data_IF_821150159794
#
_entry.id   IF_821150159794
#
_cell.length_a   1.000
_cell.length_b   1.000
_cell.length_c   1.000
_cell.angle_alpha   90.00
_cell.angle_beta   90.00
_cell.angle_gamma   90.00
#
_symmetry.space_group_name_H-M   'P 1'
#
loop_
_entity.id
_entity.type
_entity.pdbx_description
1 polymer ?
#
# COMPACT_ATOMS: atom_id res chain seq x y z
N UNK A 1 -15.65 4.91 -19.11
CA UNK A 1 -14.35 4.57 -18.67
C UNK A 1 -13.26 4.10 -20.05
N UNK A 2 -12.50 4.81 -19.62
CA UNK A 2 -11.73 5.25 -21.40
C UNK A 2 -9.97 4.85 -20.56
N UNK A 3 -9.02 4.05 -21.82
CA UNK A 3 -8.11 4.30 -21.21
C UNK A 3 -6.88 4.77 -22.06
N UNK A 4 -5.49 5.47 -21.64
CA UNK A 4 -4.55 6.17 -22.33
C UNK A 4 -3.46 5.53 -22.13
N UNK A 5 -2.86 5.07 -23.17
CA UNK A 5 -1.49 4.53 -23.28
C UNK A 5 -0.37 5.48 -23.40
N UNK A 6 0.64 5.55 -23.23
CA UNK A 6 1.65 6.47 -22.90
C UNK A 6 2.71 6.04 -22.90
N UNK A 7 3.84 6.53 -23.21
CA UNK A 7 5.29 5.61 -23.04
C UNK A 7 6.11 7.00 -21.98
N UNK A 8 6.60 6.00 -20.79
CA UNK A 8 7.26 6.76 -19.91
C UNK A 8 8.37 6.41 -19.63
N UNK A 9 9.80 6.75 -18.94
CA UNK A 9 10.77 6.30 -18.25
C UNK A 9 10.24 6.49 -16.65
N UNK A 10 10.36 4.98 -16.24
CA UNK A 10 10.15 4.80 -14.48
C UNK A 10 11.39 5.33 -13.96
N UNK A 11 11.83 6.26 -13.41
CA UNK A 11 12.47 6.99 -12.43
C UNK A 11 12.40 6.93 -10.95
N UNK A 12 13.12 6.38 -10.35
CA UNK A 12 13.65 6.05 -9.15
C UNK A 12 11.76 5.44 -8.44
N UNK A 13 11.28 4.46 -9.06
CA UNK A 13 10.00 4.46 -8.91
C UNK A 13 8.71 4.87 -9.01
N UNK A 14 9.39 6.42 -9.65
CA UNK A 14 8.10 6.92 -9.87
C UNK A 14 7.77 7.29 -11.64
N UNK A 15 6.53 7.15 -11.42
CA UNK A 15 6.15 7.52 -13.14
C UNK A 15 5.27 8.50 -13.19
N UNK A 16 5.81 9.65 -14.01
CA UNK A 16 5.11 11.21 -14.03
C UNK A 16 4.19 10.97 -15.40
N UNK A 17 2.96 11.56 -14.93
CA UNK A 17 1.77 11.11 -15.68
C UNK A 17 2.73 12.60 -17.08
N UNK A 18 2.11 12.40 -18.41
CA UNK A 18 2.81 13.96 -18.82
C UNK A 18 1.17 15.21 -18.54
N UNK A 19 2.84 15.89 -19.34
CA UNK A 19 1.81 17.09 -19.15
C UNK A 19 -0.03 17.70 -19.56
N UNK A 20 0.30 17.23 -20.79
CA UNK A 20 -1.41 16.65 -21.57
C UNK A 20 -2.28 16.34 -20.95
N UNK A 21 -2.19 15.38 -20.05
CA UNK A 21 -2.77 14.39 -19.16
C UNK A 21 -2.98 15.17 -17.82
N UNK A 22 -2.65 16.31 -17.44
CA UNK A 22 -2.83 17.03 -16.12
C UNK A 22 -4.27 16.98 -15.01
N UNK A 23 -4.96 16.58 -16.01
CA UNK A 23 -6.21 16.69 -15.21
C UNK A 23 -6.42 15.23 -15.21
N UNK A 24 -5.79 14.37 -14.56
CA UNK A 24 -6.03 13.30 -14.10
C UNK A 24 -5.31 12.92 -12.26
N UNK A 25 -4.34 14.28 -12.26
CA UNK A 25 -3.85 14.64 -10.85
C UNK A 25 -4.23 14.02 -9.77
N UNK A 26 -5.81 14.09 -9.79
CA UNK A 26 -6.60 13.93 -8.47
C UNK A 26 -7.55 12.31 -8.71
N UNK A 27 -7.46 12.00 -9.86
CA UNK A 27 -8.40 10.77 -10.36
C UNK A 27 -7.91 9.37 -10.12
N UNK A 28 -8.77 8.75 -9.60
CA UNK A 28 -8.82 7.28 -9.45
C UNK A 28 -8.49 6.75 -10.39
N UNK A 29 -7.26 5.92 -10.66
CA UNK A 29 -6.89 5.28 -11.90
C UNK A 29 -6.22 3.99 -11.36
N UNK A 30 -6.69 2.83 -12.56
CA UNK A 30 -6.10 1.45 -12.40
C UNK A 30 -4.84 1.72 -13.73
N UNK A 31 -3.98 1.38 -13.25
CA UNK A 31 -2.38 1.30 -13.91
C UNK A 31 -1.88 0.06 -14.24
N UNK A 32 -1.74 -0.16 -15.55
CA UNK A 32 -0.95 -1.62 -15.91
C UNK A 32 0.33 -1.05 -16.82
N UNK A 33 1.36 -2.09 -16.27
CA UNK A 33 2.59 -1.90 -16.66
C UNK A 33 3.44 -3.18 -17.65
N UNK A 34 3.40 -2.90 -18.62
CA UNK A 34 4.01 -3.67 -19.37
C UNK A 34 6.10 -3.50 -19.41
N UNK A 35 6.15 -4.62 -18.53
CA UNK A 35 7.79 -4.67 -18.65
C UNK A 35 8.59 -5.81 -18.82
N UNK A 36 9.65 -5.35 -19.64
CA UNK A 36 10.52 -6.92 -19.77
C UNK A 36 10.96 -7.69 -19.07
N UNK A 37 10.73 -9.27 -19.32
CA UNK A 37 10.84 -9.98 -18.25
C UNK A 37 12.17 -10.39 -17.11
N UNK A 38 12.96 -9.74 -17.57
CA UNK A 38 14.47 -9.44 -17.08
C UNK A 38 14.45 -8.39 -15.91
N UNK A 39 13.31 -7.46 -15.90
CA UNK A 39 13.52 -6.72 -15.17
C UNK A 39 12.88 -6.56 -13.74
N UNK A 40 12.03 -7.62 -14.24
CA UNK A 40 11.07 -7.92 -12.63
C UNK A 40 11.18 -8.81 -12.13
N UNK A 41 11.77 -9.08 -10.97
CA UNK A 41 11.46 -9.91 -10.12
C UNK A 41 10.86 -9.43 -8.94
N UNK A 42 8.98 -9.49 -8.80
CA UNK A 42 8.49 -9.74 -7.91
C UNK A 42 9.34 -9.84 -6.78
N UNK A 43 9.33 -9.99 -5.94
CA UNK A 43 9.85 -9.52 -4.61
C UNK A 43 8.00 -9.99 -3.81
N UNK A 44 7.99 -11.25 -3.59
CA UNK A 44 6.73 -12.01 -2.75
C UNK A 44 6.37 -10.75 -1.57
N UNK A 45 5.16 -10.25 -1.51
CA UNK A 45 4.72 -9.91 -0.69
C UNK A 45 5.26 -10.93 0.50
N UNK A 46 6.39 -10.95 1.36
CA UNK A 46 6.38 -11.70 2.44
C UNK A 46 5.06 -12.01 3.44
N UNK A 47 4.07 -13.07 3.54
CA UNK A 47 3.07 -13.08 4.00
C UNK A 47 3.79 -12.72 5.94
N UNK A 48 3.45 -12.28 6.47
CA UNK A 48 3.83 -11.66 8.05
C UNK A 48 3.14 -12.95 8.47
N UNK A 49 4.43 -13.74 8.85
CA UNK A 49 3.90 -15.30 10.31
C UNK A 49 4.24 -14.63 11.44
N UNK A 50 3.39 -15.20 12.05
CA UNK A 50 3.20 -14.80 13.82
C UNK A 50 3.45 -15.75 14.18
N UNK A 51 3.38 -17.20 13.44
CA UNK A 51 3.44 -18.85 13.93
C UNK A 51 4.26 -18.94 15.08
N UNK A 52 5.11 -18.07 15.05
CA UNK A 52 6.30 -17.94 17.04
C UNK A 52 6.56 -16.74 17.27
N UNK A 53 5.08 -15.72 17.70
CA UNK A 53 5.02 -14.53 18.19
C UNK A 53 4.14 -14.86 19.07
N UNK A 54 4.52 -14.20 20.30
CA UNK A 54 3.87 -14.62 21.80
C UNK A 54 3.40 -13.31 21.72
N UNK A 55 2.23 -12.96 21.25
CA UNK A 55 1.85 -11.60 21.19
C UNK A 55 1.14 -11.27 23.39
N UNK A 56 1.64 -10.64 24.03
CA UNK A 56 1.15 -10.40 25.18
C UNK A 56 0.72 -9.20 25.36
N UNK A 57 -0.45 -9.14 24.52
CA UNK A 57 -1.43 -7.66 24.25
C UNK A 57 -2.52 -8.31 25.57
N UNK A 58 -2.63 -7.75 26.49
CA UNK A 58 -4.10 -7.76 27.56
C UNK A 58 -3.40 -8.76 28.75
N UNK A 59 -2.26 -9.35 28.39
CA UNK A 59 -2.08 -10.23 29.72
C UNK A 59 -1.94 -9.68 31.13
N UNK A 60 -2.81 -10.18 32.14
CA UNK A 60 -3.51 -9.56 32.71
C UNK A 60 -4.21 -8.86 33.31
N UNK A 61 -5.45 -7.92 32.39
CA UNK A 61 -6.23 -7.05 32.52
C UNK A 61 -7.28 -7.51 31.17
N UNK A 62 -9.03 -7.43 31.35
CA UNK A 62 -9.43 -7.10 30.83
C UNK A 62 -9.41 -5.91 29.46
N UNK A 63 -9.76 -6.59 27.99
CA UNK A 63 -9.41 -5.72 27.30
C UNK A 63 -10.36 -4.52 27.00
N UNK A 64 -11.48 -5.31 27.53
CA UNK A 64 -12.71 -4.05 27.70
C UNK A 64 -12.43 -2.70 28.72
N UNK A 65 -11.27 -3.35 29.79
CA UNK A 65 -10.96 -2.51 30.82
C UNK A 65 -10.18 -1.09 30.34
N UNK A 66 -9.02 -1.87 29.84
CA UNK A 66 -8.07 -1.14 28.92
C UNK A 66 -9.07 -0.03 27.97
N UNK A 67 -10.07 -0.97 27.12
CA UNK A 67 -10.31 0.38 26.12
C UNK A 67 -11.18 1.49 26.57
N UNK A 68 -11.48 1.30 27.91
CA UNK A 68 -12.82 1.98 28.82
C UNK A 68 -11.80 3.08 29.05
N UNK A 69 -10.88 2.90 29.89
CA UNK A 69 -9.94 3.58 30.30
C UNK A 69 -9.16 5.16 29.73
N UNK A 70 -8.78 4.60 28.16
CA UNK A 70 -8.41 5.30 26.98
C UNK A 70 -9.85 5.98 26.79
N UNK A 71 -11.09 5.56 26.45
CA UNK A 71 -11.97 6.77 26.29
C UNK A 71 -12.31 7.95 26.81
N UNK A 72 -11.69 7.60 29.01
CA UNK A 72 -11.86 8.90 29.65
C UNK A 72 -10.95 9.13 29.82
N UNK A 73 -10.12 9.26 28.99
CA UNK A 73 -8.65 10.33 29.03
C UNK A 73 -8.60 10.76 27.58
N UNK A 74 -10.02 11.04 26.62
CA UNK A 74 -10.29 12.51 25.29
C UNK A 74 -11.35 13.30 26.01
#
# INVERSE_FOLDING_TARGET
>A
MYAIEFEADIQNGTVKIPEMYRQLDNAHAKIVLMVNDESFQAQRETELDFTNTDIKAFSGRDALDIQRTMRDEW
#
